data_IF_163487747822
#
_entry.id   IF_163487747822
#
_cell.length_a   1.000
_cell.length_b   1.000
_cell.length_c   1.000
_cell.angle_alpha   90.00
_cell.angle_beta   90.00
_cell.angle_gamma   90.00
#
_symmetry.space_group_name_H-M   'P 1'
#
loop_
_entity.id
_entity.type
_entity.pdbx_description
1 polymer ?
#
# COMPACT_ATOMS: atom_id res chain seq x y z
N UNK A 1 10.13 -19.33 -20.25
CA UNK A 1 9.58 -19.38 -18.46
C UNK A 1 9.19 -20.85 -18.22
N UNK A 2 9.65 -21.72 -17.20
CA UNK A 2 9.24 -22.71 -16.71
C UNK A 2 7.12 -22.86 -16.21
N UNK A 3 6.85 -23.68 -16.88
CA UNK A 3 5.46 -24.01 -16.66
C UNK A 3 4.79 -23.55 -15.00
N UNK A 4 5.78 -24.15 -13.69
CA UNK A 4 4.95 -23.50 -12.84
C UNK A 4 5.05 -22.10 -12.59
N UNK A 5 5.98 -21.45 -13.29
CA UNK A 5 5.67 -19.59 -13.09
C UNK A 5 4.93 -19.27 -14.03
N UNK A 6 4.07 -19.61 -14.98
CA UNK A 6 3.16 -19.15 -16.66
C UNK A 6 2.30 -19.39 -15.38
N UNK A 7 1.62 -21.32 -14.58
CA UNK A 7 0.85 -21.31 -13.99
C UNK A 7 0.64 -20.09 -12.69
N UNK A 8 1.53 -20.02 -11.88
CA UNK A 8 1.44 -18.59 -11.16
C UNK A 8 0.80 -17.37 -11.52
N UNK A 9 1.29 -17.21 -12.39
CA UNK A 9 0.88 -15.72 -13.13
C UNK A 9 -0.33 -15.74 -13.59
N UNK A 10 -0.82 -16.68 -14.49
CA UNK A 10 -2.08 -16.72 -14.47
C UNK A 10 -3.05 -17.23 -13.45
N UNK A 11 -3.08 -17.77 -11.96
CA UNK A 11 -3.44 -17.56 -10.92
C UNK A 11 -3.64 -16.47 -10.66
N UNK A 12 -2.72 -15.74 -10.57
CA UNK A 12 -2.64 -13.69 -9.87
C UNK A 12 -3.43 -13.29 -10.73
N UNK A 13 -3.48 -13.50 -12.12
CA UNK A 13 -3.94 -12.86 -13.06
C UNK A 13 -5.62 -13.34 -13.05
N UNK A 14 -5.84 -14.29 -12.94
CA UNK A 14 -7.04 -14.55 -12.26
C UNK A 14 -7.84 -13.65 -11.46
N UNK A 15 -7.59 -13.93 -10.69
CA UNK A 15 -7.87 -13.11 -9.04
C UNK A 15 -7.82 -11.90 -8.93
N UNK A 16 -7.10 -11.35 -10.05
CA UNK A 16 -7.28 -10.17 -10.28
C UNK A 16 -8.56 -9.38 -10.96
N UNK A 17 -8.80 -9.89 -11.84
CA UNK A 17 -9.64 -10.47 -12.73
C UNK A 17 -10.82 -10.53 -11.75
N UNK A 18 -11.15 -11.58 -11.03
CA UNK A 18 -12.13 -11.67 -9.92
C UNK A 18 -12.61 -10.33 -9.50
N UNK A 19 -11.45 -9.86 -8.88
CA UNK A 19 -11.29 -8.66 -7.62
C UNK A 19 -11.91 -7.72 -8.86
N UNK A 20 -11.42 -7.66 -9.89
CA UNK A 20 -11.98 -6.78 -11.05
C UNK A 20 -13.57 -6.41 -11.10
N UNK A 21 -14.29 -7.64 -11.14
CA UNK A 21 -15.44 -8.12 -11.76
C UNK A 21 -16.47 -7.70 -10.10
N UNK A 22 -15.79 -8.03 -8.84
CA UNK A 22 -16.42 -8.00 -7.82
C UNK A 22 -16.68 -6.46 -7.82
N UNK A 23 -15.78 -5.33 -8.24
CA UNK A 23 -15.95 -3.60 -8.40
C UNK A 23 -17.42 -2.97 -9.05
N UNK A 24 -18.06 -3.99 -9.94
CA UNK A 24 -19.25 -3.65 -10.26
C UNK A 24 -20.27 -4.11 -9.80
N UNK A 25 -20.23 -5.28 -8.93
CA UNK A 25 -21.03 -5.63 -7.80
C UNK A 25 -21.90 -4.30 -7.10
N UNK A 26 -22.88 -4.23 -7.08
CA UNK A 26 -23.38 -2.83 -6.51
C UNK A 26 -24.03 -3.37 -5.01
N UNK A 27 -23.96 -2.74 -3.94
CA UNK A 27 -24.89 -3.19 -2.55
C UNK A 27 -26.33 -2.75 -2.91
N UNK A 28 -27.11 -3.27 -2.64
CA UNK A 28 -28.66 -4.15 -2.90
C UNK A 28 -29.12 -2.41 -2.25
N UNK A 29 -30.15 -1.92 -2.85
CA UNK A 29 -30.76 -0.73 -2.48
C UNK A 29 -29.83 0.49 -2.53
N UNK A 30 -29.47 0.61 -3.54
CA UNK A 30 -28.73 2.03 -3.26
C UNK A 30 -28.66 2.60 -5.44
N UNK A 31 -28.92 3.55 -5.99
CA UNK A 31 -29.25 4.44 -6.60
C UNK A 31 -27.54 5.01 -7.21
N UNK A 32 -27.08 4.32 -7.99
CA UNK A 32 -26.18 4.16 -8.39
C UNK A 32 -25.32 5.78 -9.19
N UNK A 33 -27.05 6.25 -10.05
CA UNK A 33 -26.95 7.19 -10.94
C UNK A 33 -26.59 8.36 -9.72
N UNK A 34 -27.18 8.54 -8.72
CA UNK A 34 -27.24 9.57 -7.97
C UNK A 34 -25.66 9.61 -7.10
N UNK A 35 -25.55 8.63 -6.60
CA UNK A 35 -23.72 8.05 -5.83
C UNK A 35 -22.99 8.90 -6.98
N UNK A 36 -23.02 8.18 -8.13
CA UNK A 36 -22.12 8.68 -9.07
C UNK A 36 -21.78 10.56 -9.06
N UNK A 37 -23.17 10.48 -9.66
CA UNK A 37 -23.31 12.12 -9.43
C UNK A 37 -22.50 13.10 -8.29
N UNK A 38 -22.35 12.24 -7.29
CA UNK A 38 -21.89 12.87 -6.18
C UNK A 38 -20.52 13.03 -6.23
N UNK A 39 -19.89 11.45 -6.45
CA UNK A 39 -18.73 11.61 -6.60
C UNK A 39 -17.62 12.21 -7.94
N UNK A 40 -18.57 12.50 -8.71
CA UNK A 40 -18.28 13.56 -9.78
C UNK A 40 -17.86 14.77 -9.78
N UNK A 41 -18.37 15.37 -8.90
CA UNK A 41 -18.85 16.62 -8.13
C UNK A 41 -18.08 17.02 -6.94
N UNK A 42 -17.60 15.80 -6.67
CA UNK A 42 -16.95 15.82 -4.98
C UNK A 42 -15.61 15.05 -5.39
N UNK A 43 -14.95 14.91 -6.74
CA UNK A 43 -13.90 14.13 -6.72
C UNK A 43 -12.53 14.08 -6.10
N UNK A 44 -12.83 15.63 -5.33
CA UNK A 44 -10.90 16.09 -4.99
C UNK A 44 -11.41 15.73 -3.48
N UNK A 45 -12.27 15.00 -2.79
CA UNK A 45 -12.41 15.01 -1.18
C UNK A 45 -11.65 13.33 -0.73
N UNK A 46 -12.02 13.47 0.46
CA UNK A 46 -11.50 12.03 0.99
C UNK A 46 -11.91 11.04 0.62
N UNK A 47 -12.95 10.93 -0.10
CA UNK A 47 -13.86 9.47 -0.97
C UNK A 47 -13.28 9.82 -2.04
N UNK A 48 -12.55 10.32 -3.04
CA UNK A 48 -12.38 10.27 -4.05
C UNK A 48 -10.90 9.42 -4.14
N UNK A 49 -10.10 9.86 -2.90
CA UNK A 49 -8.94 8.85 -2.31
C UNK A 49 -9.46 7.41 -2.13
N UNK A 50 -10.60 7.39 -1.58
CA UNK A 50 -10.40 5.96 -1.23
C UNK A 50 -11.49 4.89 -2.37
N UNK A 51 -11.92 5.92 -3.59
CA UNK A 51 -12.22 5.63 -4.89
C UNK A 51 -11.33 5.32 -5.21
N UNK A 52 -10.17 6.08 -6.12
CA UNK A 52 -9.10 5.57 -6.18
C UNK A 52 -8.22 4.51 -5.84
N UNK A 53 -8.18 4.22 -4.32
CA UNK A 53 -7.71 2.69 -4.05
C UNK A 53 -8.71 1.51 -3.72
N UNK A 54 -9.93 1.70 -4.30
CA UNK A 54 -10.58 0.90 -4.06
C UNK A 54 -10.62 0.55 -5.64
N UNK A 55 -10.37 1.01 -6.98
CA UNK A 55 -10.60 0.78 -8.13
C UNK A 55 -11.92 1.25 -8.52
N UNK A 56 -12.17 2.22 -8.42
CA UNK A 56 -13.87 2.69 -8.58
C UNK A 56 -14.63 1.92 -7.82
N UNK A 57 -14.62 1.45 -7.17
CA UNK A 57 -15.72 0.57 -6.48
C UNK A 57 -16.86 1.45 -5.47
N UNK A 58 -16.34 2.36 -5.11
CA UNK A 58 -16.89 3.20 -4.27
C UNK A 58 -18.01 4.29 -4.66
N UNK A 59 -17.68 4.54 -6.00
CA UNK A 59 -18.64 5.70 -7.18
C UNK A 59 -19.29 4.76 -7.05
N UNK A 60 -19.58 3.25 -7.44
CA UNK A 60 -20.59 2.47 -7.54
C UNK A 60 -21.19 1.54 -6.46
N UNK A 61 -20.80 2.39 -5.21
CA UNK A 61 -21.14 1.74 -3.81
C UNK A 61 -21.07 0.21 -4.18
N UNK A 62 -20.09 -0.30 -4.60
CA UNK A 62 -20.00 -1.74 -4.95
C UNK A 62 -19.59 -2.61 -2.92
N UNK A 63 -19.88 -4.00 -3.39
CA UNK A 63 -19.74 -4.67 -2.05
C UNK A 63 -18.08 -4.65 -1.55
N UNK A 64 -17.38 -4.16 -2.48
CA UNK A 64 -15.83 -3.71 -1.90
C UNK A 64 -15.22 -2.73 -2.09
N UNK A 65 -16.68 -1.76 -2.31
CA UNK A 65 -16.09 0.01 -2.10
C UNK A 65 -15.23 -0.03 -0.72
N UNK A 66 -15.38 -0.42 0.59
CA UNK A 66 -14.40 -0.27 1.50
C UNK A 66 -12.61 -0.79 0.97
N UNK A 67 -12.72 -1.66 -0.25
CA UNK A 67 -11.57 -1.95 -0.73
C UNK A 67 -11.24 -3.45 0.63
N UNK A 68 -9.41 -2.63 0.99
CA UNK A 68 -8.45 -3.93 1.57
C UNK A 68 -8.14 -3.02 2.73
N UNK A 69 -8.61 -1.36 2.64
CA UNK A 69 -8.33 -0.82 3.91
C UNK A 69 -8.55 -0.96 4.80
N UNK A 70 -9.63 -1.98 4.98
CA UNK A 70 -10.38 -2.24 6.89
C UNK A 70 -9.49 -2.97 7.41
N UNK A 71 -8.73 -4.01 6.72
CA UNK A 71 -7.97 -5.00 6.76
C UNK A 71 -6.13 -4.32 7.14
N UNK A 72 -5.94 -3.56 6.44
CA UNK A 72 -5.26 -2.59 6.47
C UNK A 72 -4.67 -1.69 7.49
N UNK A 73 -5.78 -0.87 8.08
CA UNK A 73 -6.06 -0.29 9.46
C UNK A 73 -5.42 -1.56 10.82
N UNK A 74 -6.32 -2.55 10.38
CA UNK A 74 -6.23 -3.70 11.51
C UNK A 74 -4.82 -4.26 11.58
N UNK A 75 -4.14 -4.70 10.44
CA UNK A 75 -3.03 -4.91 10.15
C UNK A 75 -2.02 -3.95 11.15
N UNK A 76 -2.23 -2.29 10.75
CA UNK A 76 -1.40 -1.51 11.41
C UNK A 76 -1.55 -1.84 12.98
N UNK A 77 -2.36 -1.83 13.44
CA UNK A 77 -2.72 -1.75 14.94
C UNK A 77 -2.01 -2.83 15.33
N UNK A 78 -2.53 -4.80 15.02
CA UNK A 78 -1.79 -5.23 15.51
C UNK A 78 -0.09 -5.21 14.75
N UNK A 79 0.45 -4.75 13.93
CA UNK A 79 1.46 -4.29 14.19
C UNK A 79 2.53 -3.38 15.40
N UNK A 80 1.29 -1.89 15.64
CA UNK A 80 1.92 -1.50 16.68
C UNK A 80 1.89 -2.31 17.93
N UNK A 81 0.73 -2.70 18.33
CA UNK A 81 0.48 -3.81 19.47
C UNK A 81 1.71 -4.59 19.87
N UNK A 82 2.18 -5.32 18.68
CA UNK A 82 3.36 -6.75 18.74
C UNK A 82 4.43 -6.18 18.74
N UNK A 83 4.75 -4.69 18.62
CA UNK A 83 5.70 -4.10 18.91
C UNK A 83 6.03 -3.52 20.31
N UNK A 84 4.85 -3.35 20.75
CA UNK A 84 4.33 -2.62 22.41
C UNK A 84 4.11 -3.96 23.46
N UNK A 85 3.30 -4.68 23.09
CA UNK A 85 3.05 -6.08 23.95
C UNK A 85 4.04 -7.37 23.60
N UNK A 86 5.22 -7.68 24.32
CA UNK A 86 6.11 -8.85 23.90
C UNK A 86 5.27 -9.89 23.43
N UNK A 87 3.82 -10.39 24.38
CA UNK A 87 3.69 -11.61 24.08
C UNK A 87 2.81 -11.76 22.56
N UNK A 88 2.67 -10.91 21.96
CA UNK A 88 2.38 -10.49 20.60
C UNK A 88 2.94 -10.69 19.65
N UNK A 89 4.49 -10.08 20.24
CA UNK A 89 5.87 -9.85 19.34
C UNK A 89 5.96 -11.35 19.34
N UNK A 90 6.23 -12.01 20.14
CA UNK A 90 6.68 -14.10 20.63
C UNK A 90 5.85 -14.24 19.39
N UNK A 91 4.31 -14.44 19.49
CA UNK A 91 3.67 -15.06 18.78
C UNK A 91 3.37 -14.96 17.17
N UNK A 92 3.75 -13.33 16.98
CA UNK A 92 4.55 -13.21 15.69
C UNK A 92 5.20 -13.93 14.74
N UNK A 93 6.67 -14.47 16.15
CA UNK A 93 7.80 -14.81 15.55
C UNK A 93 7.80 -16.90 15.48
N UNK A 94 7.03 -17.34 16.27
CA UNK A 94 6.12 -18.79 16.78
C UNK A 94 5.94 -18.99 15.32
N UNK A 95 5.95 -20.19 15.08
CA UNK A 95 4.82 -20.84 13.65
C UNK A 95 3.56 -21.10 13.78
N UNK A 96 3.19 -21.34 15.19
CA UNK A 96 1.86 -21.46 15.59
C UNK A 96 1.85 -20.85 16.24
N UNK A 97 2.27 -19.61 16.74
CA UNK A 97 1.91 -18.23 17.47
C UNK A 97 1.12 -17.48 15.80
N UNK A 98 2.07 -17.83 14.63
CA UNK A 98 1.74 -16.80 13.44
C UNK A 98 0.37 -16.68 12.83
N UNK A 99 -0.19 -18.35 13.27
CA UNK A 99 -2.03 -18.44 12.69
C UNK A 99 -2.97 -17.78 13.62
N UNK A 100 -2.56 -17.68 15.00
CA UNK A 100 -3.73 -17.47 16.23
C UNK A 100 -3.48 -15.64 15.68
N UNK A 101 -1.83 -15.20 15.47
CA UNK A 101 -2.07 -13.62 15.15
C UNK A 101 -2.89 -13.52 13.85
N UNK A 102 -3.17 -13.98 12.53
CA UNK A 102 -3.49 -13.64 11.59
C UNK A 102 -4.94 -14.16 11.81
N UNK A 103 -5.54 -14.33 13.14
CA UNK A 103 -6.62 -14.89 13.26
C UNK A 103 -7.04 -13.48 14.01
N UNK A 104 -6.38 -12.95 14.90
CA UNK A 104 -6.84 -11.91 15.34
C UNK A 104 -6.84 -10.77 14.75
N UNK A 105 -6.16 -10.67 13.16
CA UNK A 105 -6.32 -9.58 12.34
C UNK A 105 -7.40 -9.53 11.68
N UNK A 106 -7.68 -10.90 11.55
CA UNK A 106 -9.39 -11.06 10.51
C UNK A 106 -10.24 -10.77 11.41
N UNK A 107 -10.74 -11.21 12.52
CA UNK A 107 -11.29 -10.72 13.69
C UNK A 107 -11.43 -8.72 13.78
N UNK A 108 -10.33 -8.42 14.09
CA UNK A 108 -10.49 -6.71 14.08
C UNK A 108 -10.59 -6.38 13.26
N UNK A 109 -10.58 -7.03 11.80
CA UNK A 109 -11.18 -6.66 10.07
C UNK A 109 -12.32 -6.23 10.13
N UNK A 110 -13.09 -7.20 10.73
CA UNK A 110 -14.58 -7.71 10.55
C UNK A 110 -14.78 -6.26 11.70
N UNK A 111 -14.36 -6.44 12.47
CA UNK A 111 -14.76 -5.22 13.52
C UNK A 111 -14.57 -3.89 13.22
N UNK A 112 -13.85 -3.28 12.42
CA UNK A 112 -13.03 -2.28 11.65
C UNK A 112 -14.40 -1.63 10.68
N UNK A 113 -14.38 -2.84 9.52
CA UNK A 113 -15.05 -2.88 8.85
C UNK A 113 -16.18 -2.52 8.71
N UNK A 114 -17.17 -3.48 9.69
CA UNK A 114 -18.66 -3.14 10.64
C UNK A 114 -18.73 -1.35 11.20
N UNK A 115 -17.97 -0.93 11.58
CA UNK A 115 -18.03 0.46 11.82
C UNK A 115 -17.88 1.34 10.62
N UNK A 116 -17.10 0.95 9.82
CA UNK A 116 -16.54 2.07 8.77
C UNK A 116 -18.20 1.82 7.43
N UNK A 117 -18.64 0.58 7.55
CA UNK A 117 -19.67 0.20 6.71
C UNK A 117 -20.81 1.28 7.36
N UNK A 118 -20.96 0.80 8.67
CA UNK A 118 -22.35 1.79 9.08
C UNK A 118 -22.19 3.29 8.76
N UNK A 119 -20.75 3.73 9.04
CA UNK A 119 -20.71 5.18 8.84
C UNK A 119 -20.89 5.56 7.57
N UNK A 120 -20.13 4.94 6.49
CA UNK A 120 -20.49 5.28 4.92
C UNK A 120 -21.67 5.53 4.85
N UNK A 121 -22.39 4.29 5.06
CA UNK A 121 -23.99 4.01 4.79
C UNK A 121 -24.78 4.88 5.70
N UNK A 122 -24.81 5.56 6.89
CA UNK A 122 -25.01 7.11 7.36
C UNK A 122 -24.86 8.18 6.33
N UNK A 123 -23.77 8.09 6.12
CA UNK A 123 -23.42 9.26 5.28
C UNK A 123 -24.12 9.48 3.77
N UNK A 124 -24.71 7.97 3.26
CA UNK A 124 -25.17 8.51 2.35
C UNK A 124 -26.92 8.54 2.52
N UNK A 125 -27.24 8.70 3.57
CA UNK A 125 -28.44 9.34 3.70
C UNK A 125 -28.81 10.57 3.63
N UNK A 126 -27.54 11.64 3.52
CA UNK A 126 -27.70 13.04 3.12
C UNK A 126 -27.57 13.24 1.72
N UNK A 127 -27.02 12.19 1.10
CA UNK A 127 -26.84 12.45 -0.50
C UNK A 127 -28.29 12.39 -1.04
N UNK A 128 -28.85 13.62 -2.00
CA UNK A 128 -29.90 14.10 -2.95
C UNK A 128 -28.76 13.93 -3.93
N UNK A 129 -29.47 13.60 -5.31
CA UNK A 129 -28.80 14.20 -6.43
C UNK A 129 -29.74 15.36 -6.53
N UNK A 130 -29.28 15.99 -8.03
CA UNK A 130 -29.37 17.43 -8.37
C UNK A 130 -31.23 17.09 -8.63
N UNK A 131 -31.65 15.82 -9.32
CA UNK A 131 -32.69 15.83 -9.21
C UNK A 131 -33.59 15.71 -8.51
N UNK A 132 -33.51 15.55 -6.93
CA UNK A 132 -34.16 15.61 -5.30
C UNK A 132 -34.34 14.21 -5.63
N UNK A 133 -33.81 13.08 -5.86
CA UNK A 133 -34.05 11.62 -6.08
C UNK A 133 -32.85 11.77 -4.62
N UNK A 134 -33.14 10.39 -3.91
CA UNK A 134 -32.26 10.07 -2.59
C UNK A 134 -31.68 9.06 -3.15
N UNK A 135 -30.11 8.82 -2.37
CA UNK A 135 -29.22 7.68 -2.79
C UNK A 135 -29.57 6.59 -2.51
N UNK A 136 -30.47 6.16 -1.34
CA UNK A 136 -31.57 5.16 -1.18
C UNK A 136 -32.78 4.90 -0.89
N UNK A 137 -33.05 3.88 -1.96
CA UNK A 137 -34.25 3.31 -2.57
C UNK A 137 -34.83 2.58 -1.60
N UNK A 138 -34.90 2.12 -0.22
CA UNK A 138 -35.51 1.23 0.65
C UNK A 138 -35.11 2.06 2.04
N UNK A 139 -36.06 1.68 3.03
CA UNK A 139 -35.67 1.89 4.45
C UNK A 139 -34.35 1.76 5.30
N UNK A 140 -33.69 2.92 5.70
CA UNK A 140 -32.97 3.42 6.00
C UNK A 140 -32.34 2.53 6.89
N UNK A 141 -33.01 1.92 7.91
CA UNK A 141 -32.61 0.91 8.64
C UNK A 141 -32.18 -0.38 8.33
N UNK A 142 -33.43 -0.51 7.11
CA UNK A 142 -32.67 -2.09 6.42
C UNK A 142 -31.92 -1.62 5.30
N UNK A 143 -31.13 -0.81 5.25
CA UNK A 143 -30.25 -0.29 4.34
C UNK A 143 -28.88 0.18 4.74
N UNK A 144 -28.85 0.13 6.31
CA UNK A 144 -27.82 0.20 6.93
C UNK A 144 -27.04 -1.51 7.52
N UNK A 145 -28.33 -2.27 7.25
CA UNK A 145 -27.85 -3.64 8.14
C UNK A 145 -27.77 -4.12 6.60
N UNK A 146 -28.03 -3.89 5.76
CA UNK A 146 -27.74 -4.85 4.10
C UNK A 146 -26.85 -4.61 3.50
N UNK A 147 -26.39 -2.71 3.78
CA UNK A 147 -24.87 -2.53 2.95
C UNK A 147 -23.49 -2.84 4.07
N UNK A 148 -24.07 -2.98 5.23
CA UNK A 148 -22.90 -3.26 6.10
C UNK A 148 -22.43 -4.65 6.44
N UNK A 149 -23.62 -5.49 5.98
CA UNK A 149 -23.43 -7.08 5.64
C UNK A 149 -22.58 -7.67 4.46
N UNK A 150 -23.09 -6.74 3.29
CA UNK A 150 -22.53 -6.79 2.01
C UNK A 150 -21.54 -6.02 2.08
N UNK A 151 -20.77 -4.85 2.82
CA UNK A 151 -19.57 -4.53 2.71
C UNK A 151 -18.65 -5.73 3.19
N UNK A 152 -19.02 -5.55 4.30
CA UNK A 152 -18.16 -6.75 5.07
C UNK A 152 -18.01 -7.95 4.32
N UNK A 153 -18.87 -8.36 3.51
CA UNK A 153 -18.81 -9.77 2.80
C UNK A 153 -17.18 -9.47 1.63
N UNK A 154 -17.55 -8.25 1.51
CA UNK A 154 -16.79 -8.07 0.15
C UNK A 154 -15.54 -7.75 0.29
N UNK A 155 -15.34 -6.84 1.94
CA UNK A 155 -14.09 -6.71 2.57
C UNK A 155 -13.28 -8.39 2.93
N UNK A 156 -13.60 -9.58 3.37
CA UNK A 156 -13.55 -10.72 3.42
C UNK A 156 -13.29 -11.10 2.39
N UNK A 157 -14.04 -11.21 0.94
CA UNK A 157 -13.64 -11.89 -0.36
C UNK A 157 -12.18 -11.34 -0.54
N UNK A 158 -12.69 -10.18 -0.40
CA UNK A 158 -11.09 -9.15 -0.51
C UNK A 158 -9.40 -9.74 -0.17
N UNK A 159 -9.84 -9.94 1.65
CA UNK A 159 -8.86 -10.53 1.76
C UNK A 159 -8.50 -12.07 1.67
N UNK A 160 -9.26 -12.61 1.91
CA UNK A 160 -9.38 -14.52 1.31
C UNK A 160 -8.54 -14.10 -0.50
N UNK A 161 -9.04 -13.34 -1.60
CA UNK A 161 -8.24 -13.33 -2.74
C UNK A 161 -6.62 -12.78 -1.98
N UNK A 162 -6.65 -12.08 -1.63
CA UNK A 162 -5.12 -11.32 -1.49
C UNK A 162 -4.42 -13.20 -1.14
N UNK A 163 -4.91 -13.53 0.41
CA UNK A 163 -4.16 -14.38 0.51
C UNK A 163 -3.49 -15.62 -0.56
N UNK A 164 -5.32 -15.85 -1.13
CA UNK A 164 -5.05 -17.06 -2.23
C UNK A 164 -3.65 -16.41 -3.31
N UNK A 165 -3.41 -15.17 -4.25
CA UNK A 165 -2.66 -14.73 -4.88
C UNK A 165 -1.23 -14.89 -4.06
N UNK A 166 -0.84 -14.21 -2.63
CA UNK A 166 -0.10 -14.71 -2.13
C UNK A 166 0.85 -16.27 -1.72
N UNK A 167 -0.10 -17.20 -1.24
CA UNK A 167 -0.05 -18.63 -1.63
C UNK A 167 0.08 -18.95 -2.40
N UNK A 168 -0.61 -18.93 -3.65
CA UNK A 168 -0.55 -19.70 -4.75
C UNK A 168 -0.17 -18.89 -5.91
N UNK A 169 0.08 -17.53 -5.62
CA UNK A 169 0.60 -16.89 -6.96
C UNK A 169 1.73 -16.33 -7.09
N UNK A 170 1.98 -14.98 -7.48
CA UNK A 170 2.90 -14.27 -7.63
C UNK A 170 3.30 -13.30 -6.70
N UNK A 171 3.95 -12.54 -5.43
CA UNK A 171 3.82 -11.18 -5.21
C UNK A 171 3.46 -11.09 -3.70
N UNK A 172 2.84 -10.18 -3.66
CA UNK A 172 2.28 -9.69 -2.31
C UNK A 172 0.84 -9.61 -3.13
N UNK A 173 -0.36 -10.62 -2.81
CA UNK A 173 -1.47 -10.25 -2.91
C UNK A 173 -2.59 -9.22 -2.71
N UNK A 174 -2.17 -8.68 -1.41
CA UNK A 174 -2.61 -7.49 -0.57
C UNK A 174 -2.33 -6.55 -1.75
N UNK A 175 -0.74 -6.48 -1.67
CA UNK A 175 -0.01 -5.19 -2.69
C UNK A 175 -0.90 -4.79 -4.09
N UNK A 176 -0.74 -6.74 -4.48
CA UNK A 176 -1.16 -6.45 -5.92
C UNK A 176 -3.23 -6.29 -6.05
N UNK A 177 -3.43 -5.99 -5.29
CA UNK A 177 -4.89 -5.94 -5.45
C UNK A 177 -4.73 -4.00 -5.24
N UNK A 178 -4.28 -3.62 -4.16
CA UNK A 178 -3.99 -2.40 -4.16
C UNK A 178 -3.76 -1.37 -5.95
N UNK A 179 -2.83 -2.51 -5.95
CA UNK A 179 -1.83 -2.27 -7.60
C UNK A 179 -3.06 -1.63 -8.43
N UNK A 180 -3.74 -2.91 -8.83
CA UNK A 180 -4.88 -3.28 -9.59
C UNK A 180 -5.73 -2.20 -9.65
N UNK A 181 -6.61 -1.69 -8.51
CA UNK A 181 -7.64 -0.42 -7.90
C UNK A 181 -6.44 0.70 -8.71
N UNK A 182 -5.54 0.98 -8.35
CA UNK A 182 -5.00 2.19 -8.95
C UNK A 182 -4.33 2.37 -10.34
N UNK A 183 -4.01 1.20 -10.74
CA UNK A 183 -4.36 1.47 -11.98
C UNK A 183 -5.69 1.13 -12.73
N UNK A 184 -6.84 0.31 -12.51
CA UNK A 184 -7.83 0.18 -12.76
C UNK A 184 -8.51 2.06 -13.20
N UNK A 185 -8.23 3.03 -12.41
CA UNK A 185 -8.33 4.64 -11.98
C UNK A 185 -7.87 5.14 -13.09
N UNK A 186 -6.57 5.07 -13.95
CA UNK A 186 -5.94 5.54 -14.86
C UNK A 186 -6.46 5.88 -16.02
N UNK A 187 -7.41 5.02 -16.36
CA UNK A 187 -8.56 5.08 -18.44
C UNK A 187 -9.12 6.25 -18.02
N UNK A 188 -9.74 6.51 -16.68
CA UNK A 188 -10.75 7.38 -16.37
C UNK A 188 -9.96 8.85 -16.18
N UNK A 189 -9.05 8.78 -15.47
CA UNK A 189 -8.00 10.11 -15.28
C UNK A 189 -7.57 10.54 -16.66
N UNK A 190 -7.32 9.58 -17.32
CA UNK A 190 -6.71 9.92 -18.73
C UNK A 190 -7.92 10.60 -19.59
N UNK A 191 -9.23 9.91 -19.77
CA UNK A 191 -11.17 10.59 -20.23
C UNK A 191 -11.12 11.15 -20.07
N UNK A 192 -11.02 11.89 -18.44
CA UNK A 192 -11.26 13.29 -18.19
C UNK A 192 -10.85 14.40 -17.68
N UNK A 193 -9.07 14.02 -18.45
CA UNK A 193 -8.25 15.38 -18.86
C UNK A 193 -8.61 15.55 -19.83
N UNK A 194 -8.46 14.58 -20.84
CA UNK A 194 -9.29 15.37 -22.73
C UNK A 194 -10.26 15.55 -22.72
N UNK A 195 -11.23 15.20 -21.30
CA UNK A 195 -12.57 15.90 -21.50
C UNK A 195 -12.07 17.74 -21.20
N UNK A 196 -11.32 18.24 -20.16
CA UNK A 196 -11.07 19.66 -19.58
C UNK A 196 -10.46 20.06 -20.95
N UNK A 197 -9.69 19.45 -21.35
CA UNK A 197 -8.93 20.33 -22.81
C UNK A 197 -10.08 20.33 -23.66
N UNK A 198 -10.90 19.30 -24.27
CA UNK A 198 -11.82 19.51 -25.27
C UNK A 198 -13.11 20.73 -24.42
N UNK A 199 -13.14 21.11 -23.62
CA UNK A 199 -13.99 21.97 -23.10
C UNK A 199 -13.30 23.35 -22.70
N UNK A 200 -12.00 23.39 -23.00
CA UNK A 200 -11.12 24.68 -23.10
C UNK A 200 -11.01 25.16 -21.63
N UNK A 201 -11.29 24.22 -20.59
CA UNK A 201 -10.66 24.92 -19.15
C UNK A 201 -9.42 24.20 -18.91
N UNK A 202 -8.60 23.14 -19.46
CA UNK A 202 -6.96 22.63 -19.35
C UNK A 202 -6.55 23.62 -20.48
N UNK A 203 -4.99 24.03 -20.65
CA UNK A 203 -4.36 24.02 -21.58
C UNK A 203 -3.16 22.80 -21.82
N UNK A 204 -3.40 22.39 -23.63
CA UNK A 204 -2.11 21.77 -23.69
C UNK A 204 -0.98 21.39 -23.21
N UNK A 205 -0.76 22.78 -22.77
CA UNK A 205 0.78 22.55 -22.13
C UNK A 205 1.09 22.49 -20.88
N UNK A 206 -0.49 22.56 -19.93
CA UNK A 206 -0.38 22.01 -18.98
C UNK A 206 -0.54 20.50 -18.48
N UNK A 207 -1.28 19.62 -19.66
CA UNK A 207 -0.92 18.47 -19.85
C UNK A 207 0.28 18.00 -20.25
N UNK A 208 1.14 18.13 -21.23
CA UNK A 208 2.54 18.60 -21.19
C UNK A 208 3.36 18.45 -20.07
N UNK A 209 3.46 19.46 -19.07
CA UNK A 209 3.70 19.08 -17.85
C UNK A 209 3.31 18.59 -16.90
N UNK A 210 2.18 18.24 -16.56
CA UNK A 210 1.73 17.11 -15.87
C UNK A 210 2.42 15.68 -16.41
N UNK A 211 2.59 15.11 -17.25
CA UNK A 211 3.14 14.09 -18.06
C UNK A 211 4.60 14.04 -17.46
N UNK A 212 5.14 15.03 -17.56
CA UNK A 212 6.31 15.22 -17.51
C UNK A 212 6.94 14.58 -15.88
N UNK A 213 6.27 15.53 -15.32
CA UNK A 213 5.80 15.59 -13.52
C UNK A 213 5.57 14.15 -13.31
N UNK A 214 5.20 13.60 -13.72
CA UNK A 214 4.43 12.24 -13.46
C UNK A 214 5.53 11.35 -13.87
N UNK A 215 6.16 11.32 -15.14
CA UNK A 215 7.76 10.52 -15.96
C UNK A 215 9.03 10.77 -14.44
N UNK A 216 9.02 12.21 -14.08
CA UNK A 216 9.88 12.64 -13.29
C UNK A 216 9.94 12.12 -12.05
N UNK A 217 8.92 11.95 -11.28
CA UNK A 217 8.42 11.00 -10.37
C UNK A 217 8.67 9.54 -10.78
N UNK A 218 8.01 9.17 -11.30
CA UNK A 218 8.06 7.72 -11.17
C UNK A 218 9.75 7.29 -11.23
N UNK A 219 10.47 8.49 -12.35
CA UNK A 219 11.89 7.83 -12.21
C UNK A 219 12.76 8.34 -11.60
N UNK A 220 12.41 9.44 -10.49
CA UNK A 220 13.02 9.46 -9.11
C UNK A 220 13.18 8.36 -8.36
N UNK A 221 11.37 8.10 -8.32
CA UNK A 221 10.99 6.56 -6.93
C UNK A 221 11.63 5.70 -7.53
N UNK A 222 12.53 5.49 -8.84
CA UNK A 222 12.59 4.46 -9.52
C UNK A 222 14.40 4.15 -8.84
N UNK A 223 14.76 5.45 -9.13
CA UNK A 223 16.49 5.36 -8.69
C UNK A 223 16.53 5.42 -7.27
N UNK A 224 15.69 5.77 -6.45
CA UNK A 224 16.01 5.91 -5.06
C UNK A 224 15.50 4.32 -4.88
N UNK A 225 14.41 3.77 -4.94
CA UNK A 225 14.38 2.38 -4.26
C UNK A 225 14.84 1.12 -4.87
N UNK A 226 15.89 1.67 -5.93
CA UNK A 226 17.10 0.72 -6.52
C UNK A 226 18.42 0.96 -5.42
N UNK A 227 18.32 1.78 -5.04
CA UNK A 227 19.68 2.75 -4.21
C UNK A 227 19.94 1.66 -3.11
N UNK A 228 21.05 1.12 -2.81
CA UNK A 228 21.26 0.52 -1.79
C UNK A 228 22.46 1.04 -1.20
N UNK A 229 23.12 0.96 0.13
CA UNK A 229 24.20 0.76 0.65
C UNK A 229 24.78 -0.50 0.61
N UNK A 230 25.96 -1.16 0.27
CA UNK A 230 26.48 -2.26 0.59
C UNK A 230 27.59 -2.11 1.19
N UNK A 231 27.25 -2.46 2.49
CA UNK A 231 28.11 -2.97 3.06
C UNK A 231 29.31 -4.45 3.06
N UNK A 232 30.79 -4.12 2.87
CA UNK A 232 31.68 -5.07 2.41
C UNK A 232 31.56 -6.52 3.74
N UNK A 233 31.73 -7.59 3.41
CA UNK A 233 31.51 -8.81 4.21
C UNK A 233 32.88 -9.33 4.04
N UNK A 234 34.09 -9.57 4.91
CA UNK A 234 34.89 -10.91 4.83
C UNK A 234 34.69 -12.09 5.57
N UNK A 235 34.99 -13.24 4.77
CA UNK A 235 35.15 -14.69 5.93
C UNK A 235 36.19 -14.82 5.80
N UNK A 236 36.77 -15.78 6.69
CA UNK A 236 37.76 -16.45 7.42
C UNK A 236 38.49 -17.24 6.25
N UNK A 237 39.84 -17.14 5.99
CA UNK A 237 40.03 -18.23 5.04
C UNK A 237 39.88 -19.88 4.94
N UNK A 238 39.27 -19.95 5.72
CA UNK A 238 39.02 -21.79 5.69
C UNK A 238 38.16 -21.66 5.19
N UNK A 239 36.78 -20.86 5.15
CA UNK A 239 36.05 -20.63 4.14
C UNK A 239 35.75 -20.35 2.39
N UNK A 240 36.82 -19.81 2.41
CA UNK A 240 37.44 -19.70 1.13
C UNK A 240 37.63 -20.73 0.15
N UNK A 241 38.49 -21.39 0.95
CA UNK A 241 39.47 -22.61 0.18
C UNK A 241 37.57 -23.69 -0.38
N UNK A 242 37.06 -23.83 -0.35
CA UNK A 242 35.99 -24.55 -0.71
C UNK A 242 35.39 -23.98 -2.25
N UNK A 243 35.58 -22.75 -1.72
CA UNK A 243 34.55 -22.36 -3.08
C UNK A 243 35.61 -21.44 -4.09
N UNK A 244 37.21 -22.17 -4.45
CA UNK A 244 37.63 -21.38 -5.38
C UNK A 244 37.88 -20.74 -7.02
N UNK A 245 36.84 -20.88 -6.74
CA UNK A 245 36.60 -20.33 -9.06
C UNK A 245 36.03 -18.94 -9.22
N UNK A 246 35.45 -17.61 -7.84
CA UNK A 246 35.16 -16.72 -8.16
C UNK A 246 35.23 -16.07 -6.27
N UNK A 247 35.92 -14.98 -6.68
CA UNK A 247 35.86 -13.74 -5.84
C UNK A 247 34.58 -13.20 -5.71
N UNK A 248 33.20 -13.51 -4.99
CA UNK A 248 32.71 -12.65 -5.06
C UNK A 248 32.76 -12.28 -4.20
N UNK A 249 32.71 -10.97 -3.76
CA UNK A 249 33.21 -10.32 -2.73
C UNK A 249 31.31 -9.98 -2.40
N UNK A 250 31.63 -10.73 -1.25
CA UNK A 250 30.15 -11.35 -0.27
C UNK A 250 29.67 -9.39 0.37
N UNK A 251 28.78 -8.56 -0.22
CA UNK A 251 28.24 -7.47 0.55
C UNK A 251 27.29 -7.96 1.52
N UNK A 252 26.73 -6.86 2.65
CA UNK A 252 25.34 -7.04 2.80
C UNK A 252 24.50 -5.73 2.10
N UNK A 253 23.15 -5.81 1.51
CA UNK A 253 22.96 -4.81 0.98
C UNK A 253 21.40 -4.37 1.91
N UNK A 254 21.94 -2.57 2.39
CA UNK A 254 21.06 -2.00 2.79
C UNK A 254 20.52 -0.97 1.99
N UNK A 255 19.06 -1.53 2.02
CA UNK A 255 18.62 -0.39 0.84
C UNK A 255 18.41 1.29 1.69
N UNK A 256 18.36 2.36 0.65
CA UNK A 256 17.90 3.51 1.41
C UNK A 256 16.87 3.87 1.80
N UNK A 257 15.48 3.17 1.24
CA UNK A 257 14.06 2.76 1.47
C UNK A 257 14.03 1.43 2.27
N UNK A 258 14.24 1.51 3.49
CA UNK A 258 14.29 0.25 4.32
C UNK A 258 13.03 -0.54 4.71
N UNK A 259 11.92 0.92 4.94
CA UNK A 259 10.65 0.02 5.12
C UNK A 259 9.60 0.42 4.31
N UNK A 260 10.11 0.74 2.31
CA UNK A 260 9.69 0.04 1.74
C UNK A 260 8.22 1.68 1.06
N UNK A 261 7.02 1.05 0.89
CA UNK A 261 5.90 1.65 0.83
C UNK A 261 4.59 1.46 1.95
N UNK A 262 5.18 0.65 2.90
CA UNK A 262 4.39 0.14 4.02
C UNK A 262 4.29 1.37 4.75
N UNK A 263 4.94 2.26 4.97
CA UNK A 263 4.77 3.80 5.62
C UNK A 263 3.65 4.81 5.66
N UNK A 264 3.69 5.06 4.39
CA UNK A 264 2.75 5.82 3.53
C UNK A 264 1.49 5.29 3.30
N UNK A 265 1.73 3.84 3.17
CA UNK A 265 0.03 3.10 3.35
C UNK A 265 -0.72 3.17 4.69
N UNK A 266 0.34 3.28 5.58
CA UNK A 266 -0.29 3.39 7.03
C UNK A 266 -0.52 4.82 7.39
N UNK A 267 0.21 5.49 6.75
CA UNK A 267 -0.24 6.80 7.39
C UNK A 267 -1.48 7.33 6.30
N UNK A 268 -1.47 7.03 5.05
CA UNK A 268 -2.63 7.25 4.56
C UNK A 268 -4.22 6.67 5.34
N UNK A 269 -4.00 4.99 5.70
CA UNK A 269 -4.73 4.34 6.34
C UNK A 269 -5.48 5.13 7.94
N UNK A 270 -4.39 5.68 8.60
CA UNK A 270 -4.79 5.93 9.71
C UNK A 270 -5.77 7.57 9.46
N UNK A 271 -5.27 8.80 8.60
CA UNK A 271 -5.95 9.78 8.21
C UNK A 271 -6.81 9.65 7.63
N UNK A 272 -7.24 8.84 6.59
CA UNK A 272 -8.64 8.16 6.19
C UNK A 272 -9.60 7.62 6.78
N UNK A 273 -8.92 6.56 7.64
CA UNK A 273 -10.09 6.65 8.86
C UNK A 273 -10.92 7.31 9.31
N UNK A 274 -10.51 8.47 9.82
CA UNK A 274 -11.32 9.21 10.77
C UNK A 274 -12.54 10.10 9.60
N UNK A 275 -11.16 10.60 8.52
CA UNK A 275 -12.14 11.60 7.82
C UNK A 275 -13.59 10.82 6.95
N UNK A 276 -13.43 9.46 6.68
CA UNK A 276 -14.81 8.56 5.82
C UNK A 276 -15.81 8.25 7.28
N UNK A 277 -15.74 8.10 8.67
CA UNK A 277 -16.21 8.29 9.69
C UNK A 277 -16.98 10.09 9.56
N UNK A 278 -16.38 10.44 10.01
CA UNK A 278 -16.80 11.66 10.52
C UNK A 278 -17.72 12.64 9.31
N UNK A 279 -17.64 12.36 7.93
CA UNK A 279 -18.09 12.95 6.59
C UNK A 279 -19.97 12.46 6.89
N UNK A 280 -19.92 12.10 7.41
CA UNK A 280 -21.56 11.37 7.88
C UNK A 280 -22.35 12.30 8.62
N UNK A 281 -21.41 13.34 9.69
CA UNK A 281 -22.05 13.37 10.82
C UNK A 281 -22.21 15.15 10.64
N UNK A 282 -23.65 15.53 11.39
CA UNK A 282 -24.03 16.87 11.40
C UNK A 282 -23.82 17.65 12.09
N UNK A 283 -22.85 17.00 13.03
CA UNK A 283 -21.94 17.96 14.86
C UNK A 283 -21.18 18.73 13.75
N UNK A 284 -21.26 20.27 14.21
CA UNK A 284 -20.33 21.35 13.31
C UNK A 284 -19.21 21.20 14.00
N UNK A 285 -18.85 21.00 14.92
CA UNK A 285 -17.14 20.49 15.61
C UNK A 285 -16.87 18.94 14.77
N UNK A 286 -17.91 17.98 14.40
CA UNK A 286 -16.93 16.92 13.63
C UNK A 286 -16.66 17.36 11.88
N UNK A 287 -17.62 18.18 11.58
CA UNK A 287 -17.33 18.79 10.08
C UNK A 287 -16.21 19.29 10.16
N UNK A 288 -15.83 20.29 10.90
CA UNK A 288 -14.73 20.99 11.17
C UNK A 288 -13.52 20.60 11.01
N UNK A 289 -13.52 19.36 11.65
CA UNK A 289 -12.40 17.99 11.53
C UNK A 289 -12.13 18.17 10.63
N UNK A 290 -13.59 17.19 10.23
CA UNK A 290 -13.14 16.05 8.67
C UNK A 290 -12.41 17.58 7.69
N UNK A 291 -12.85 18.63 7.55
CA UNK A 291 -12.57 19.56 6.84
C UNK A 291 -10.76 19.89 6.89
N UNK A 292 -10.28 19.78 8.10
CA UNK A 292 -8.71 19.54 8.03
C UNK A 292 -8.44 18.52 7.67
N UNK A 293 -9.09 16.99 7.84
CA UNK A 293 -8.38 16.03 7.30
C UNK A 293 -8.87 16.03 5.64
N UNK A 294 -9.51 16.94 5.08
CA UNK A 294 -9.64 16.32 3.58
C UNK A 294 -8.13 16.66 3.10
N UNK A 295 -7.96 15.72 2.04
CA UNK A 295 -6.76 15.74 1.05
C UNK A 295 -6.48 16.58 0.81
N UNK A 296 -7.35 17.65 0.24
CA UNK A 296 -7.37 18.96 -0.65
C UNK A 296 -6.95 20.10 0.64
N UNK A 297 -6.89 19.83 1.76
CA UNK A 297 -6.21 20.71 2.54
C UNK A 297 -4.36 20.75 3.04
N UNK A 298 -3.70 21.77 3.28
CA UNK A 298 -3.06 21.66 3.66
C UNK A 298 -2.30 21.05 4.89
N UNK A 299 -2.98 21.38 5.95
CA UNK A 299 -3.01 20.50 7.38
C UNK A 299 -3.20 18.71 6.92
N UNK A 300 -3.80 18.27 6.41
CA UNK A 300 -3.83 16.57 6.12
C UNK A 300 -2.73 16.62 5.07
N UNK A 301 -2.41 17.18 4.33
CA UNK A 301 -0.66 16.81 3.67
C UNK A 301 0.22 17.04 4.67
N UNK A 302 0.19 18.22 5.45
CA UNK A 302 1.26 18.35 6.77
C UNK A 302 1.61 17.04 7.37
N UNK A 303 0.06 16.49 8.10
CA UNK A 303 -0.16 15.65 8.74
C UNK A 303 0.80 14.10 8.15
N UNK A 304 0.28 13.77 7.18
CA UNK A 304 0.64 12.71 5.95
C UNK A 304 1.99 13.06 6.01
N UNK A 305 2.74 13.87 5.66
CA UNK A 305 4.11 14.25 5.98
C UNK A 305 4.95 13.55 7.29
N UNK A 306 4.54 13.80 8.35
CA UNK A 306 4.70 13.58 9.50
C UNK A 306 4.49 12.57 10.01
N UNK A 307 3.57 11.64 9.74
CA UNK A 307 3.00 10.25 9.33
C UNK A 307 3.75 9.63 8.90
N UNK A 308 4.00 9.77 7.80
CA UNK A 308 5.04 8.92 7.02
C UNK A 308 6.27 8.99 7.25
N UNK A 309 6.67 9.67 8.11
CA UNK A 309 7.91 9.90 8.78
C UNK A 309 8.00 8.98 9.95
N UNK A 310 7.21 9.36 10.65
CA UNK A 310 7.20 8.50 11.59
C UNK A 310 7.13 6.74 11.76
N UNK A 311 6.51 6.85 10.64
CA UNK A 311 6.11 5.27 10.56
C UNK A 311 7.48 4.66 9.49
N UNK A 312 8.29 5.72 9.20
CA UNK A 312 9.45 5.26 8.10
C UNK A 312 10.70 4.66 9.30
N UNK A 313 10.31 5.54 9.98
CA UNK A 313 11.18 4.92 11.30
C UNK A 313 10.64 3.72 12.63
N UNK A 314 9.73 3.81 12.77
CA UNK A 314 8.98 2.64 13.12
C UNK A 314 8.85 1.22 12.81
N UNK A 315 8.70 1.61 11.06
CA UNK A 315 8.66 0.37 10.60
C UNK A 315 10.23 -0.23 10.13
N UNK A 316 11.49 0.47 10.02
CA UNK A 316 12.45 0.18 9.37
C UNK A 316 13.37 -0.27 11.12
N UNK A 317 13.10 -0.19 12.11
CA UNK A 317 13.20 0.04 13.62
C UNK A 317 12.69 -1.85 14.11
N UNK A 318 11.50 -2.43 13.53
CA UNK A 318 11.41 -3.52 13.43
C UNK A 318 11.83 -4.48 12.49
N UNK A 319 11.92 -4.09 11.27
CA UNK A 319 12.20 -4.66 10.32
C UNK A 319 13.35 -5.12 10.34
N UNK A 320 14.55 -4.39 10.12
CA UNK A 320 15.73 -4.30 10.54
C UNK A 320 16.42 -4.31 12.12
N UNK A 321 16.66 -6.01 12.21
CA UNK A 321 17.19 -6.23 13.59
C UNK A 321 19.07 -6.15 13.12
N UNK A 322 19.62 -5.17 13.27
CA UNK A 322 21.08 -5.22 13.44
C UNK A 322 22.04 -6.57 14.03
N UNK A 323 20.88 -7.10 15.43
CA UNK A 323 21.75 -7.91 16.49
C UNK A 323 21.90 -9.34 15.47
N UNK A 324 20.14 -9.95 14.95
CA UNK A 324 20.23 -10.92 15.05
C UNK A 324 21.44 -10.87 13.42
N UNK A 325 21.45 -10.08 12.27
CA UNK A 325 22.12 -9.91 11.55
C UNK A 325 23.81 -10.14 11.51
N UNK A 326 24.00 -9.54 12.78
CA UNK A 326 25.49 -9.35 13.55
C UNK A 326 26.01 -10.60 14.22
N UNK A 327 24.94 -11.47 14.71
CA UNK A 327 24.87 -12.94 15.39
C UNK A 327 25.08 -13.80 14.28
N UNK A 328 24.46 -13.62 13.03
CA UNK A 328 24.49 -14.65 12.08
C UNK A 328 25.66 -14.47 11.63
N UNK A 329 26.20 -13.46 11.38
CA UNK A 329 27.22 -13.15 10.32
C UNK A 329 28.52 -13.83 11.21
N UNK A 330 28.68 -13.49 12.84
CA UNK A 330 29.31 -14.22 13.51
C UNK A 330 29.54 -15.35 13.34
N UNK A 331 28.45 -16.16 13.22
CA UNK A 331 28.23 -17.69 13.36
C UNK A 331 28.94 -18.28 12.32
N UNK A 332 28.58 -17.80 11.29
CA UNK A 332 29.35 -18.24 9.87
C UNK A 332 30.91 -18.04 9.09
N UNK A 333 31.24 -16.83 10.51
CA UNK A 333 32.66 -16.75 10.84
C UNK A 333 33.01 -15.42 9.93
N UNK A 334 31.95 -14.73 9.22
CA UNK A 334 31.86 -13.33 8.28
C UNK A 334 32.20 -12.09 9.34
N UNK A 335 32.70 -11.28 8.96
CA UNK A 335 32.99 -10.01 9.56
C UNK A 335 33.42 -8.47 8.76
N UNK A 336 32.63 -7.60 9.00
CA UNK A 336 32.99 -6.46 8.35
C UNK A 336 34.55 -5.85 8.70
N UNK A 337 34.91 -5.58 7.58
CA UNK A 337 36.07 -4.86 8.00
C UNK A 337 36.49 -3.29 8.71
N UNK A 338 37.39 -3.70 9.84
CA UNK A 338 37.16 -2.35 10.68
C UNK A 338 36.28 -2.58 11.73
N UNK A 339 35.25 -3.23 11.62
CA UNK A 339 34.45 -3.54 12.88
C UNK A 339 34.92 -4.75 13.79
N UNK A 340 34.64 -4.81 14.88
CA UNK A 340 34.80 -5.71 15.74
C UNK A 340 33.80 -6.60 15.43
N UNK A 341 33.48 -8.30 15.48
CA UNK A 341 32.66 -8.97 15.71
C UNK A 341 32.10 -9.15 16.25
N UNK A 342 30.56 -8.78 16.58
CA UNK A 342 29.63 -9.04 17.75
C UNK A 342 28.91 -7.44 18.10
N UNK A 343 28.82 -7.23 19.05
CA UNK A 343 27.94 -6.06 19.77
C UNK A 343 28.79 -5.06 18.78
N UNK A 344 29.47 -4.55 18.66
CA UNK A 344 30.26 -3.71 17.80
C UNK A 344 29.36 -3.32 16.05
N UNK A 345 29.57 -4.82 15.65
CA UNK A 345 28.90 -4.90 14.75
C UNK A 345 27.37 -4.08 14.07
N UNK A 346 26.58 -5.16 15.21
CA UNK A 346 25.58 -4.73 15.34
C UNK A 346 24.81 -2.79 15.48
N UNK A 347 26.03 -2.62 16.25
CA UNK A 347 26.01 -0.93 16.44
C UNK A 347 26.16 -0.36 15.11
N UNK A 348 27.11 -0.45 14.69
CA UNK A 348 27.82 -0.37 13.61
C UNK A 348 26.76 -0.28 12.13
N UNK A 349 26.15 -1.45 12.15
CA UNK A 349 24.74 -1.45 11.17
C UNK A 349 23.39 -0.77 11.62
N UNK A 350 23.03 -0.70 13.00
CA UNK A 350 22.10 0.28 13.47
C UNK A 350 22.19 1.55 13.26
N UNK A 351 23.60 1.75 13.11
CA UNK A 351 24.04 3.68 13.16
C UNK A 351 23.79 3.67 11.13
N UNK A 352 24.20 2.63 10.54
CA UNK A 352 24.35 2.68 9.46
C UNK A 352 22.46 2.41 9.11
N UNK A 353 21.90 1.83 9.22
CA UNK A 353 20.37 1.52 8.96
C UNK A 353 19.83 2.61 9.29
N UNK A 354 20.07 3.32 10.50
CA UNK A 354 18.92 4.98 10.67
C UNK A 354 19.57 6.04 9.97
N UNK A 355 20.52 6.37 9.59
CA UNK A 355 20.94 6.96 8.59
C UNK A 355 20.32 7.01 7.38
N UNK A 356 20.70 5.96 6.42
CA UNK A 356 19.40 5.32 5.48
C UNK A 356 17.77 5.70 5.68
N UNK A 357 17.82 5.77 6.84
CA UNK A 357 16.17 5.82 7.44
C UNK A 357 15.63 7.41 7.35
N UNK A 358 17.20 7.67 7.84
CA UNK A 358 16.72 9.53 7.49
C UNK A 358 16.30 9.85 6.51
N UNK A 359 17.03 9.25 5.59
CA UNK A 359 17.28 10.06 4.28
C UNK A 359 15.61 9.53 3.37
N UNK A 360 16.06 8.11 3.24
CA UNK A 360 14.79 7.20 3.11
C UNK A 360 13.18 7.84 3.59
N UNK A 361 13.05 8.13 4.95
CA UNK A 361 11.48 9.13 5.35
C UNK A 361 11.46 10.28 4.75
N UNK A 362 12.42 11.25 4.50
CA UNK A 362 12.24 12.01 4.16
C UNK A 362 11.50 12.04 2.73
N UNK A 363 12.65 11.23 1.90
CA UNK A 363 11.91 11.10 0.55
C UNK A 363 10.97 10.34 0.63
N UNK A 364 10.07 9.38 1.10
CA UNK A 364 8.86 9.02 1.45
C UNK A 364 8.00 10.08 1.44
N UNK A 365 7.94 10.72 2.51
CA UNK A 365 7.16 12.28 3.03
C UNK A 365 6.85 13.10 1.63
N UNK A 366 8.33 13.17 0.82
CA UNK A 366 8.14 14.38 0.09
C UNK A 366 7.40 14.02 -1.36
N UNK A 367 7.40 13.10 -1.50
CA UNK A 367 6.70 12.42 -2.78
C UNK A 367 5.43 11.43 -2.69
N UNK A 368 5.00 11.30 -1.23
CA UNK A 368 3.84 11.26 -1.06
C UNK A 368 3.07 12.78 -0.70
N UNK A 369 3.48 13.82 -0.78
CA UNK A 369 3.01 15.10 -0.72
C UNK A 369 3.12 15.95 -2.29
N UNK A 370 4.24 16.20 -2.69
CA UNK A 370 4.65 16.88 -3.70
C UNK A 370 4.08 17.13 -4.62
N UNK A 371 3.30 15.81 -5.24
CA UNK A 371 3.04 15.58 -6.37
C UNK A 371 1.55 16.67 -6.22
N UNK A 372 0.60 16.41 -4.94
CA UNK A 372 -0.31 17.64 -4.37
C UNK A 372 0.06 18.95 -4.23
N UNK A 373 1.12 19.20 -4.02
CA UNK A 373 1.25 20.86 -4.24
C UNK A 373 1.66 21.30 -5.56
N UNK A 374 2.02 19.88 -6.47
CA UNK A 374 2.10 20.75 -7.98
C UNK A 374 0.85 20.65 -8.73
N UNK A 375 0.23 20.09 -8.61
CA UNK A 375 -1.46 19.42 -8.86
C UNK A 375 -1.99 21.07 -8.36
N UNK A 376 -2.12 21.43 -7.30
CA UNK A 376 -2.90 22.56 -6.63
C UNK A 376 -2.23 23.82 -7.48
N UNK A 377 -1.00 24.05 -7.16
CA UNK A 377 -0.54 25.16 -8.11
C UNK A 377 -0.65 25.66 -9.83
N UNK A 378 -0.87 24.27 -10.17
CA UNK A 378 -1.39 24.14 -11.77
C UNK A 378 -2.78 24.29 -11.98
N UNK A 379 -3.33 24.19 -10.51
CA UNK A 379 -5.02 24.48 -10.66
C UNK A 379 -5.80 22.95 -11.71
N UNK A 380 -5.21 21.96 -11.18
CA UNK A 380 -5.73 20.70 -12.07
C UNK A 380 -6.66 19.97 -11.18
N UNK A 381 -7.89 19.81 -11.87
CA UNK A 381 -8.95 19.38 -11.06
C UNK A 381 -9.34 17.99 -10.62
N UNK A 382 -7.93 17.11 -10.82
CA UNK A 382 -8.04 15.86 -9.70
C UNK A 382 -6.75 15.69 -9.29
N UNK A 383 -7.05 14.55 -8.27
CA UNK A 383 -5.85 14.50 -7.51
C UNK A 383 -5.38 13.33 -7.96
N UNK A 384 -3.99 13.56 -8.30
CA UNK A 384 -2.79 12.66 -8.48
C UNK A 384 -1.85 12.52 -7.37
N UNK A 385 -2.47 11.52 -6.50
CA UNK A 385 -1.83 11.13 -5.35
C UNK A 385 -0.44 10.84 -5.67
N UNK A 386 0.96 11.12 -4.84
CA UNK A 386 1.90 10.50 -5.32
C UNK A 386 2.44 9.16 -4.38
N UNK A 387 1.15 9.38 -3.55
CA UNK A 387 0.69 7.70 -2.22
C UNK A 387 0.60 6.75 -3.29
N UNK A 388 -0.22 7.08 -4.51
CA UNK A 388 -0.60 5.96 -5.12
C UNK A 388 0.48 5.83 -6.27
N UNK A 389 1.50 6.83 -7.00
CA UNK A 389 2.10 6.79 -7.79
C UNK A 389 3.47 5.78 -6.94
N UNK A 390 3.89 6.02 -5.75
CA UNK A 390 4.83 5.22 -5.11
C UNK A 390 4.22 3.99 -4.78
N UNK A 391 2.89 3.48 -4.68
CA UNK A 391 2.55 2.20 -4.05
C UNK A 391 2.58 1.26 -5.82
N UNK A 392 2.26 1.68 -6.64
CA UNK A 392 2.37 0.88 -8.19
C UNK A 392 3.68 0.88 -8.60
N UNK A 393 4.51 1.86 -8.40
CA UNK A 393 6.07 1.65 -8.39
C UNK A 393 6.86 0.75 -7.79
N UNK A 394 6.80 0.66 -6.77
CA UNK A 394 7.21 -0.53 -5.60
C UNK A 394 6.72 -1.89 -5.82
N UNK A 395 5.21 -1.98 -6.34
CA UNK A 395 5.02 -3.22 -6.10
C UNK A 395 4.78 -3.67 -7.29
N UNK A 396 5.56 -2.87 -8.81
CA UNK A 396 6.02 -3.57 -10.00
C UNK A 396 7.52 -4.15 -9.74
N UNK A 397 8.21 -3.27 -8.97
CA UNK A 397 9.49 -3.77 -8.99
C UNK A 397 9.39 -4.95 -7.80
N UNK A 398 8.91 -4.95 -6.93
CA UNK A 398 8.89 -6.35 -6.15
C UNK A 398 8.36 -7.21 -6.86
N UNK A 399 7.29 -7.18 -7.49
CA UNK A 399 6.91 -8.29 -8.15
C UNK A 399 7.76 -8.47 -9.11
N UNK A 400 8.37 -7.75 -10.37
CA UNK A 400 9.86 -8.44 -11.00
C UNK A 400 10.54 -9.01 -9.98
N UNK A 401 11.70 -8.39 -9.07
CA UNK A 401 12.01 -9.23 -8.28
C UNK A 401 11.54 -10.48 -7.90
N UNK A 402 10.61 -10.44 -7.60
CA UNK A 402 9.97 -11.98 -7.28
C UNK A 402 10.06 -12.77 -8.22
N UNK A 403 9.38 -12.47 -9.25
CA UNK A 403 9.70 -13.18 -10.89
C UNK A 403 11.07 -13.39 -11.63
N UNK A 404 11.95 -12.22 -11.31
CA UNK A 404 12.97 -13.22 -11.54
C UNK A 404 14.00 -14.02 -10.63
N UNK A 405 13.56 -13.87 -9.11
CA UNK A 405 14.18 -14.82 -8.46
C UNK A 405 13.79 -16.07 -8.33
N UNK A 406 12.33 -16.44 -9.15
CA UNK A 406 11.75 -17.26 -8.89
C UNK A 406 12.32 -18.29 -10.54
N UNK A 407 12.49 -17.44 -11.38
CA UNK A 407 13.04 -18.10 -12.76
C UNK A 407 14.80 -18.33 -12.36
N UNK A 408 15.59 -17.49 -12.09
CA UNK A 408 16.64 -17.97 -11.43
C UNK A 408 16.55 -19.51 -10.60
N UNK A 409 16.03 -19.88 -9.78
CA UNK A 409 15.55 -20.81 -8.81
C UNK A 409 15.33 -22.53 -9.75
N UNK A 410 14.47 -21.70 -10.99
CA UNK A 410 14.09 -22.95 -11.48
C UNK A 410 15.22 -23.22 -12.24
N UNK A 411 16.14 -22.31 -13.05
CA UNK A 411 17.29 -22.38 -13.91
C UNK A 411 18.32 -23.54 -13.05
N UNK A 412 18.43 -23.14 -11.35
CA UNK A 412 19.31 -24.02 -11.01
C UNK A 412 18.36 -25.15 -10.84
N UNK A 413 17.34 -25.59 -10.39
CA UNK A 413 16.84 -26.84 -10.72
C UNK A 413 16.88 -27.82 -11.86
N UNK A 414 16.67 -27.03 -12.99
CA UNK A 414 17.19 -27.93 -14.24
C UNK A 414 18.17 -28.21 -14.68
N UNK A 415 19.29 -27.06 -14.15
CA UNK A 415 20.62 -27.90 -14.07
C UNK A 415 21.38 -28.68 -13.51
N UNK A 416 20.77 -28.73 -12.17
CA UNK A 416 20.71 -29.90 -11.20
C UNK A 416 19.92 -31.52 -11.19
N UNK A 417 19.06 -31.32 -12.03
CA UNK A 417 18.02 -32.39 -12.70
C UNK A 417 19.17 -32.75 -13.95
N UNK A 418 20.05 -32.00 -14.45
CA UNK A 418 20.36 -32.75 -15.71
C UNK A 418 22.14 -33.29 -15.57
N UNK A 419 22.20 -33.25 -14.21
CA UNK A 419 23.68 -33.43 -12.99
C UNK A 419 25.36 -32.58 -13.57
N UNK A 420 24.74 -31.55 -13.82
CA UNK A 420 26.03 -30.51 -13.86
C UNK A 420 26.06 -29.61 -13.04
#
# INVERSE_FOLDING_TARGET
>A
MSKDLINKILITLGFILLYRLLAYVPVPGVNIDVVKEFFDSNANNALGLVNMFSGNAVERLSIISLGIMPYITASIIMELLAATFPALGKMKKERDGMQKYMQIIRYTTIVITLIQSIGVSMGLNSLTGQSGQSAISIDMSTFVAVSSISMLTGTMLLMWIGEQITQKGIGNGISLIIFAGIVSAIPSAIGGTVELVNNGQMNFLTVIAIIVIILATVGAIIYVELAERRVPVSYSRKVMMQNQKKRVMNYIPIKLNLAGVIPAIFASAILMFPATVLQGSQNPILVTIADYLNPSSYTFNLFMFLFVVFFAFFYASITFNSKDISENLKKQGGFIPGVRPGASTAEFLNETASRLTFWGAIYLGLISTAPWLIVKAMGVPFYFGGVAVLIVVQVAIDTMRKIEAQQYMNKYETLSAVGL
#
